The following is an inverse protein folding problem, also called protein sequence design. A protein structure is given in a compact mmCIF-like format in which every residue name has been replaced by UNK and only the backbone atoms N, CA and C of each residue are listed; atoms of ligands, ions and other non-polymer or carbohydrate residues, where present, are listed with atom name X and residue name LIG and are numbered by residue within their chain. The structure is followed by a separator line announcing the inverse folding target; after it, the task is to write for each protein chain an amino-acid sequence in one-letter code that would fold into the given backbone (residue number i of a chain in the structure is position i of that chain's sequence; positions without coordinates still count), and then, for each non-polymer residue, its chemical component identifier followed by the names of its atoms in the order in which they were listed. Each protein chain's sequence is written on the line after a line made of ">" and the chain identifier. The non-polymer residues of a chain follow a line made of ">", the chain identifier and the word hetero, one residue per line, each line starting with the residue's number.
data_IF_499237784397
#
_entry.id   IF_499237784397
#
_cell.length_a   1.000
_cell.length_b   1.000
_cell.length_c   1.000
_cell.angle_alpha   90.00
_cell.angle_beta   90.00
_cell.angle_gamma   90.00
#
_symmetry.space_group_name_H-M   'P 1'
#
loop_
_entity.id
_entity.type
_entity.pdbx_description
1 polymer ?
#
# COMPACT_ATOMS: atom_id res chain seq x y z
N UNK A 1 18.60 33.78 15.78
CA UNK A 1 18.05 32.52 15.97
C UNK A 1 17.51 31.68 14.86
N UNK A 2 18.16 31.24 13.93
CA UNK A 2 17.38 30.55 12.84
C UNK A 2 16.66 29.17 13.74
N UNK A 3 15.15 29.61 14.19
CA UNK A 3 14.71 28.54 15.00
C UNK A 3 14.68 27.16 13.80
N UNK A 4 14.74 26.04 14.22
CA UNK A 4 14.71 24.79 13.35
C UNK A 4 13.35 24.67 13.75
N UNK A 5 12.26 25.13 12.27
CA UNK A 5 11.53 24.66 12.09
C UNK A 5 11.21 23.31 11.57
N UNK A 6 10.49 22.47 13.13
CA UNK A 6 10.45 20.99 12.83
C UNK A 6 9.39 20.84 11.46
N UNK A 7 9.24 20.52 10.53
CA UNK A 7 8.69 19.93 9.47
C UNK A 7 8.25 18.79 9.61
N UNK A 8 7.39 18.79 10.73
CA UNK A 8 6.64 17.44 11.02
C UNK A 8 5.33 17.28 9.57
N UNK A 9 5.80 16.11 8.66
CA UNK A 9 4.67 15.61 7.70
C UNK A 9 3.74 15.24 8.74
N UNK A 10 2.78 15.80 7.65
CA UNK A 10 1.33 15.00 7.94
C UNK A 10 1.59 13.66 7.79
N UNK A 11 1.26 12.93 8.06
CA UNK A 11 0.41 11.21 7.93
C UNK A 11 1.70 10.34 7.85
N UNK A 12 1.16 9.13 7.36
CA UNK A 12 2.26 7.82 8.08
C UNK A 12 3.11 8.34 7.29
N UNK A 13 4.87 8.21 7.04
CA UNK A 13 6.00 8.21 6.32
C UNK A 13 6.27 6.85 5.82
N UNK A 14 6.00 5.90 6.53
CA UNK A 14 6.28 4.28 6.53
C UNK A 14 5.36 3.37 7.46
N UNK A 15 5.04 2.14 6.94
CA UNK A 15 4.72 1.39 7.62
C UNK A 15 5.70 -0.06 7.73
N UNK A 16 6.37 -0.90 8.48
CA UNK A 16 6.75 -1.99 8.91
C UNK A 16 5.98 -3.09 9.18
N UNK A 17 6.82 -3.80 8.41
CA UNK A 17 6.10 -5.29 8.41
C UNK A 17 6.86 -6.38 8.76
N UNK A 18 7.41 -7.50 9.68
CA UNK A 18 7.78 -8.46 9.86
C UNK A 18 7.60 -9.55 9.21
N UNK A 19 8.85 -10.07 8.55
CA UNK A 19 8.64 -11.18 7.48
C UNK A 19 10.01 -12.69 7.20
N UNK A 20 9.33 -13.38 7.05
CA UNK A 20 10.18 -14.50 7.23
C UNK A 20 11.48 -14.25 6.71
N UNK A 21 12.67 -14.67 7.01
CA UNK A 21 13.90 -15.05 6.32
C UNK A 21 14.39 -15.45 5.36
N UNK A 22 15.33 -14.73 4.15
CA UNK A 22 15.15 -14.79 2.92
C UNK A 22 14.16 -14.47 1.73
N UNK A 23 12.96 -13.68 2.18
CA UNK A 23 12.02 -13.50 1.62
C UNK A 23 12.06 -11.79 0.68
N UNK A 24 12.63 -10.91 1.82
CA UNK A 24 13.10 -9.38 1.15
C UNK A 24 12.98 -9.01 -0.24
N UNK A 25 14.22 -10.09 -0.71
CA UNK A 25 14.75 -9.83 -2.03
C UNK A 25 13.27 -10.19 -3.31
N UNK A 26 12.55 -11.19 -3.11
CA UNK A 26 11.04 -11.80 -3.57
C UNK A 26 10.47 -10.83 -3.40
N UNK A 27 10.27 -10.38 -2.30
CA UNK A 27 8.76 -9.58 -2.24
C UNK A 27 9.53 -7.92 -2.97
N UNK A 28 10.56 -7.33 -2.72
CA UNK A 28 11.04 -6.16 -3.51
C UNK A 28 10.69 -6.39 -4.98
N UNK A 29 10.75 -7.64 -5.75
CA UNK A 29 10.55 -7.68 -7.19
C UNK A 29 9.37 -8.23 -7.30
N UNK A 30 8.02 -8.55 -6.34
CA UNK A 30 6.89 -8.32 -6.46
C UNK A 30 6.33 -7.39 -6.77
N UNK A 31 7.09 -6.11 -5.61
CA UNK A 31 6.52 -4.88 -6.11
C UNK A 31 6.46 -3.88 -7.90
N UNK A 32 8.12 -4.58 -7.32
CA UNK A 32 8.83 -3.72 -8.95
C UNK A 32 8.18 -3.81 -10.41
N UNK A 33 8.07 -5.67 -10.15
CA UNK A 33 7.69 -6.13 -11.75
C UNK A 33 5.98 -5.84 -11.82
N UNK A 34 4.89 -5.98 -10.54
CA UNK A 34 3.69 -6.28 -10.95
C UNK A 34 2.94 -4.68 -10.90
N UNK A 35 3.65 -3.57 -9.73
CA UNK A 35 3.49 -2.06 -9.49
C UNK A 35 4.21 -1.15 -9.91
N UNK A 36 5.38 -1.75 -10.79
CA UNK A 36 6.35 -0.85 -11.14
C UNK A 36 7.09 -0.05 -9.61
N UNK A 37 7.02 -0.57 -8.50
CA UNK A 37 7.79 0.56 -7.76
C UNK A 37 8.98 0.38 -7.11
N UNK A 38 9.50 1.76 -7.20
CA UNK A 38 11.03 1.83 -6.74
C UNK A 38 11.01 1.00 -5.15
N UNK A 39 12.28 0.13 -5.30
CA UNK A 39 12.88 -0.11 -3.88
C UNK A 39 14.00 -0.33 -3.45
N UNK A 40 14.78 -0.40 -2.47
CA UNK A 40 15.95 -0.62 -2.16
C UNK A 40 16.01 -1.76 -1.13
N UNK A 41 16.83 -3.00 -1.54
CA UNK A 41 17.07 -3.56 -0.89
C UNK A 41 18.11 -3.67 0.10
N UNK A 42 18.41 -4.40 1.03
CA UNK A 42 19.62 -4.37 2.23
C UNK A 42 19.29 -5.66 2.92
N UNK A 43 20.40 -5.91 3.84
CA UNK A 43 20.57 -7.29 3.75
C UNK A 43 19.66 -8.40 4.58
N UNK A 44 18.67 -7.81 5.73
CA UNK A 44 17.46 -8.85 6.23
C UNK A 44 16.65 -7.23 6.01
N UNK A 45 16.02 -7.02 4.96
CA UNK A 45 15.30 -5.70 4.96
C UNK A 45 15.30 -5.04 3.23
N UNK A 46 14.08 -4.84 2.95
CA UNK A 46 13.27 -3.94 1.82
C UNK A 46 12.79 -3.04 2.37
N UNK A 47 12.47 -1.78 1.13
CA UNK A 47 11.99 -0.90 1.31
C UNK A 47 11.67 -0.32 -0.01
N UNK A 48 10.27 -0.14 0.11
CA UNK A 48 8.81 -0.14 -1.28
C UNK A 48 8.42 1.36 -1.30
N UNK A 49 8.94 2.02 -2.49
CA UNK A 49 8.04 3.87 -2.16
C UNK A 49 6.62 3.46 -3.00
N UNK A 50 5.86 3.54 -1.93
CA UNK A 50 4.59 3.47 -2.54
C UNK A 50 3.50 4.94 -2.76
N UNK A 51 4.02 5.74 -2.64
CA UNK A 51 3.80 7.41 -2.41
C UNK A 51 4.92 7.81 -2.21
N UNK A 52 4.49 9.78 -2.32
CA UNK A 52 5.31 10.74 -2.61
C UNK A 52 5.64 10.46 -0.65
N UNK A 53 6.71 10.67 -0.23
CA UNK A 53 7.29 10.29 1.27
C UNK A 53 7.05 9.22 1.69
N UNK A 54 6.61 8.18 1.25
CA UNK A 54 5.53 7.16 1.77
C UNK A 54 6.20 5.50 1.38
N UNK A 55 6.54 4.68 2.60
CA UNK A 55 7.25 3.41 1.84
C UNK A 55 6.18 2.58 2.90
N UNK A 56 6.36 1.26 2.34
CA UNK A 56 6.40 0.11 2.72
C UNK A 56 8.24 -0.68 2.99
N UNK A 57 7.94 -1.01 3.98
CA UNK A 57 9.39 -1.77 4.77
C UNK A 57 9.17 -3.26 5.74
N UNK A 58 10.00 -3.83 4.64
CA UNK A 58 9.77 -5.70 5.31
C UNK A 58 11.17 -5.70 5.61
N UNK A 59 11.29 -6.14 7.35
CA UNK A 59 12.47 -6.87 7.83
C UNK A 59 12.06 -8.01 8.04
N UNK A 60 13.10 -9.10 8.00
CA UNK A 60 13.19 -10.12 8.20
C UNK A 60 13.76 -10.92 10.00
N UNK A 61 12.71 -11.05 10.27
CA UNK A 61 12.74 -11.81 11.37
C UNK A 61 12.42 -13.22 11.79
N UNK A 62 13.25 -14.31 12.28
CA UNK A 62 12.82 -15.43 12.80
C UNK A 62 11.81 -15.65 13.29
N UNK A 63 10.81 -14.98 14.38
CA UNK A 63 9.97 -14.84 15.39
C UNK A 63 8.92 -14.26 14.11
N UNK A 64 7.78 -14.73 13.72
CA UNK A 64 6.69 -14.35 12.84
C UNK A 64 5.26 -14.27 13.90
N UNK A 65 4.75 -13.05 13.78
CA UNK A 65 3.94 -12.92 14.35
C UNK A 65 3.17 -13.85 13.26
N UNK A 66 1.21 -14.33 13.34
CA UNK A 66 0.05 -15.34 12.71
C UNK A 66 -0.02 -13.24 12.14
N UNK A 67 -0.87 -13.80 10.96
CA UNK A 67 -1.59 -13.10 10.26
C UNK A 67 -3.04 -12.32 11.14
N UNK A 68 -3.29 -11.47 11.49
CA UNK A 68 -4.26 -10.73 11.76
C UNK A 68 -5.26 -9.72 11.47
N UNK A 69 -5.03 -10.45 9.97
CA UNK A 69 -6.38 -9.58 9.14
C UNK A 69 -6.45 -7.85 8.78
N UNK A 70 -5.24 -7.13 9.03
CA UNK A 70 -4.59 -5.97 9.29
C UNK A 70 -4.62 -6.16 7.60
N UNK A 71 -4.39 -4.06 7.25
CA UNK A 71 -5.04 -4.31 5.77
C UNK A 71 -4.13 -2.99 5.40
N UNK A 72 -3.52 -2.89 4.21
CA UNK A 72 -3.22 -1.60 3.54
C UNK A 72 -4.01 -1.02 2.37
N UNK A 73 -4.06 0.05 2.35
CA UNK A 73 -4.76 1.05 1.22
C UNK A 73 -3.83 1.76 0.22
N UNK A 74 -3.78 1.19 -0.70
CA UNK A 74 -2.37 1.67 -1.94
C UNK A 74 -3.25 2.45 -2.95
N UNK A 75 -2.84 3.56 -3.46
CA UNK A 75 -3.11 4.33 -4.14
C UNK A 75 -2.20 3.98 -5.91
N UNK A 76 -3.33 3.18 -6.96
CA UNK A 76 -1.70 3.47 -7.66
C UNK A 76 -2.68 4.20 -9.73
N UNK A 77 -1.56 4.28 -9.94
CA UNK A 77 -1.94 4.76 -11.33
C UNK A 77 -2.30 3.82 -12.24
N UNK A 78 -1.62 2.98 -12.73
CA UNK A 78 -1.82 1.99 -13.48
C UNK A 78 -2.44 0.92 -12.63
N UNK A 79 -3.68 0.72 -12.63
CA UNK A 79 -4.73 -0.08 -12.09
C UNK A 79 -5.14 -1.49 -12.83
N UNK A 80 -5.01 -1.32 -13.81
CA UNK A 80 -5.67 -2.56 -14.64
C UNK A 80 -4.27 -3.49 -14.85
N UNK A 81 -3.30 -3.11 -15.16
CA UNK A 81 -1.82 -4.38 -15.16
C UNK A 81 -1.60 -4.97 -14.02
N UNK A 82 -1.49 -4.55 -12.78
CA UNK A 82 -1.30 -5.11 -11.94
C UNK A 82 -2.35 -6.06 -11.52
N UNK A 83 -3.99 -5.64 -11.84
CA UNK A 83 -5.25 -6.41 -11.65
C UNK A 83 -4.72 -7.78 -12.33
N UNK A 84 -4.38 -7.77 -14.03
CA UNK A 84 -4.64 -8.57 -14.55
C UNK A 84 -3.62 -10.04 -14.47
N UNK A 85 -2.19 -9.49 -13.39
CA UNK A 85 -1.65 -10.31 -13.68
C UNK A 85 -1.58 -11.02 -12.10
N UNK A 86 -2.13 -10.39 -10.99
CA UNK A 86 -2.62 -11.08 -9.53
C UNK A 86 -4.46 -11.68 -10.22
N UNK A 87 -4.98 -11.61 -11.11
CA UNK A 87 -5.91 -11.99 -11.58
C UNK A 87 -5.71 -13.47 -11.97
N UNK A 88 -4.62 -13.63 -13.25
CA UNK A 88 -3.95 -14.96 -13.36
C UNK A 88 -3.31 -15.69 -12.73
N UNK A 89 -2.84 -15.40 -11.50
CA UNK A 89 -2.30 -16.28 -10.21
C UNK A 89 -3.19 -16.48 -9.71
N UNK A 90 -4.71 -16.19 -9.64
CA UNK A 90 -5.17 -16.63 -8.66
C UNK A 90 -5.67 -15.79 -7.38
N UNK A 91 -4.72 -14.61 -7.41
CA UNK A 91 -4.85 -13.91 -6.02
C UNK A 91 -5.62 -13.20 -5.75
N UNK A 92 -5.98 -12.43 -6.39
CA UNK A 92 -7.34 -11.70 -5.56
C UNK A 92 -8.47 -12.47 -5.35
N UNK A 93 -8.62 -11.44 -4.63
CA UNK A 93 -9.66 -11.64 -2.95
C UNK A 93 -10.87 -11.37 -3.25
N UNK A 94 -10.91 -10.08 -3.37
CA UNK A 94 -11.82 -9.16 -3.90
C UNK A 94 -11.98 -8.17 -5.26
N UNK A 95 -13.29 -8.07 -5.71
CA UNK A 95 -13.40 -7.40 -6.53
C UNK A 95 -14.45 -5.96 -5.85
N UNK A 96 -14.00 -4.96 -5.14
CA UNK A 96 -14.92 -4.07 -4.86
C UNK A 96 -15.84 -3.63 -5.49
N UNK A 97 -15.26 -2.95 -6.36
CA UNK A 97 -16.07 -1.89 -7.76
C UNK A 97 -14.52 -1.39 -8.82
N UNK A 98 -15.66 -0.73 -9.35
CA UNK A 98 -14.78 -0.47 -10.80
C UNK A 98 -12.97 0.41 -10.53
N UNK A 99 -12.99 0.69 -8.83
CA UNK A 99 -11.99 1.45 -8.51
C UNK A 99 -11.12 0.49 -7.58
N UNK A 100 -11.54 -0.48 -6.94
CA UNK A 100 -10.96 -0.99 -5.98
C UNK A 100 -10.75 -2.73 -6.24
N UNK A 101 -9.88 -3.12 -5.58
CA UNK A 101 -10.07 -4.75 -6.03
C UNK A 101 -8.65 -5.24 -4.40
N UNK A 102 -8.94 -6.30 -3.87
CA UNK A 102 -7.81 -6.74 -3.03
C UNK A 102 -7.08 -7.87 -3.23
N UNK A 103 -6.03 -8.09 -3.25
CA UNK A 103 -5.15 -9.23 -2.88
C UNK A 103 -4.20 -9.63 -1.35
N UNK A 104 -3.99 -10.56 -0.96
CA UNK A 104 -4.01 -10.69 0.58
C UNK A 104 -2.37 -11.47 0.07
N UNK A 105 -2.11 -12.70 -0.36
CA UNK A 105 -0.64 -13.25 -1.02
C UNK A 105 0.50 -12.15 -1.85
N UNK A 106 1.93 -11.88 -1.16
CA UNK A 106 2.87 -11.53 -1.90
C UNK A 106 3.26 -13.02 -2.26
N UNK A 107 3.59 -13.05 -3.74
CA UNK A 107 4.40 -14.62 -4.32
C UNK A 107 5.94 -13.69 -4.64
N UNK A 108 6.85 -15.03 -4.78
CA UNK A 108 7.87 -14.57 -5.70
C UNK A 108 7.39 -14.72 -7.22
N UNK A 109 7.62 -13.86 -8.12
CA UNK A 109 6.91 -13.50 -9.08
C UNK A 109 7.97 -14.72 -10.52
N UNK A 110 9.50 -14.93 -10.02
CA UNK A 110 10.13 -15.93 -10.31
C UNK A 110 9.75 -17.27 -10.34
N UNK A 111 8.98 -18.19 -9.02
CA UNK A 111 8.66 -19.25 -8.34
C UNK A 111 7.57 -19.53 -8.32
N UNK A 112 6.32 -18.48 -8.44
CA UNK A 112 5.08 -18.55 -7.40
C UNK A 112 5.23 -18.73 -6.24
N UNK A 113 5.87 -19.25 -5.82
CA UNK A 113 6.10 -19.52 -3.89
C UNK A 113 5.64 -18.54 -3.01
N UNK A 114 5.03 -18.37 -2.29
CA UNK A 114 4.51 -17.54 -1.32
C UNK A 114 5.27 -17.05 -0.28
N UNK A 115 5.55 -15.61 0.12
CA UNK A 115 6.78 -15.55 1.06
C UNK A 115 6.08 -14.84 2.05
N UNK A 116 4.41 -13.66 1.65
CA UNK A 116 4.26 -13.37 2.87
C UNK A 116 3.00 -12.90 2.80
N UNK A 117 2.13 -12.77 3.72
CA UNK A 117 0.52 -12.27 3.81
C UNK A 117 0.47 -10.79 4.50
N UNK A 118 -0.15 -9.89 3.32
CA UNK A 118 -0.95 -8.61 4.24
C UNK A 118 -1.97 -8.39 3.18
N UNK A 119 -3.03 -8.19 3.40
CA UNK A 119 -4.10 -7.45 2.58
C UNK A 119 -3.74 -5.99 2.20
N UNK A 120 -4.05 -6.22 0.37
CA UNK A 120 -3.93 -4.63 -0.20
C UNK A 120 -5.12 -4.12 -0.62
N UNK A 121 -5.76 -3.25 -0.01
CA UNK A 121 -6.41 -2.74 -1.19
C UNK A 121 -6.20 -1.84 -2.18
N UNK A 122 -6.27 -2.08 -3.43
CA UNK A 122 -5.78 -1.16 -4.78
C UNK A 122 -6.82 -0.32 -5.11
N UNK A 123 -6.60 0.75 -4.68
CA UNK A 123 -7.90 1.94 -5.64
C UNK A 123 -7.18 2.29 -6.59
N UNK A 124 -7.68 2.77 -7.24
CA UNK A 124 -7.76 3.47 -8.49
C UNK A 124 -7.23 5.25 -8.14
N UNK A 125 -6.86 5.89 -9.18
CA UNK A 125 -6.67 7.27 -8.80
C UNK A 125 -7.91 7.80 -8.88
N UNK A 126 -8.93 7.22 -9.64
CA UNK A 126 -10.68 7.89 -9.96
C UNK A 126 -11.29 7.23 -8.26
N UNK A 127 -10.39 6.31 -7.59
CA UNK A 127 -11.22 6.16 -5.94
C UNK A 127 -12.06 6.98 -5.43
N UNK A 128 -13.14 7.70 -4.82
CA UNK A 128 -13.51 8.25 -4.01
C UNK A 128 -12.49 8.86 -2.91
N UNK A 129 -12.10 8.49 -2.08
CA UNK A 129 -11.21 8.72 -0.65
C UNK A 129 -10.26 9.10 -1.57
N UNK A 130 -9.59 9.14 -2.97
CA UNK A 130 -8.22 9.53 -3.69
C UNK A 130 -8.13 11.33 -3.13
N UNK A 131 -7.10 11.93 -2.67
CA UNK A 131 -6.86 12.98 -2.62
C UNK A 131 -7.96 13.87 -1.44
N UNK A 132 -8.41 12.99 -1.11
CA UNK A 132 -9.37 13.30 0.88
C UNK A 132 -8.29 14.31 1.35
N UNK A 133 -9.20 14.85 1.90
CA UNK A 133 -8.44 15.52 3.42
C UNK A 133 -8.90 14.66 4.69
N UNK A 134 -7.95 15.02 5.39
CA UNK A 134 -7.54 14.29 6.74
C UNK A 134 -8.71 14.48 7.54
N UNK A 135 -8.94 15.57 7.40
CA UNK A 135 -10.33 16.28 8.58
C UNK A 135 -11.35 16.64 7.65
N UNK A 136 -12.62 15.88 7.70
CA UNK A 136 -13.77 16.23 6.96
C UNK A 136 -14.90 16.49 8.14
N UNK A 137 -14.99 17.67 7.68
CA UNK A 137 -15.87 18.21 9.61
C UNK A 137 -17.69 18.44 8.53
N UNK A 138 -17.79 18.16 7.30
CA UNK A 138 -18.91 18.14 6.88
C UNK A 138 -19.77 16.49 7.65
N UNK A 139 -20.67 16.74 8.08
CA UNK A 139 -21.56 15.59 8.79
C UNK A 139 -22.64 14.93 7.74
N UNK A 140 -22.48 15.54 6.67
CA UNK A 140 -23.64 15.15 5.77
C UNK A 140 -22.73 14.57 4.36
N UNK A 141 -21.16 14.51 4.23
CA UNK A 141 -20.42 13.66 3.84
C UNK A 141 -19.81 12.13 4.61
N UNK A 142 -19.73 11.45 3.72
CA UNK A 142 -18.97 9.92 4.19
C UNK A 142 -18.18 9.28 3.51
N UNK A 143 -17.77 8.61 3.38
CA UNK A 143 -16.60 7.75 2.19
C UNK A 143 -17.32 7.16 0.60
N UNK A 144 -18.83 6.83 1.32
CA UNK A 144 -19.93 6.91 -0.18
C UNK A 144 -20.14 7.62 -0.58
N UNK A 145 -20.41 9.03 -0.67
CA UNK A 145 -20.59 10.18 -1.25
C UNK A 145 -19.80 11.12 -0.96
N UNK A 146 -18.99 11.06 -1.24
CA UNK A 146 -17.63 11.99 -0.99
C UNK A 146 -17.27 12.52 -2.68
N UNK A 147 -17.47 14.07 -2.02
CA UNK A 147 -16.79 15.16 -3.01
C UNK A 147 -15.76 15.45 -3.03
N UNK A 148 -14.78 15.87 -3.52
CA UNK A 148 -14.01 16.75 -3.73
C UNK A 148 -14.09 18.18 -3.54
N UNK A 149 -13.79 18.74 -3.00
CA UNK A 149 -14.13 20.30 -2.65
C UNK A 149 -15.26 20.38 -1.75
N UNK A 150 -16.09 19.70 -1.15
CA UNK A 150 -16.90 19.90 -0.66
C UNK A 150 -16.72 19.76 0.59
N UNK A 151 -15.45 19.51 1.27
CA UNK A 151 -14.89 19.38 2.63
C UNK A 151 -15.21 20.63 3.34
N UNK A 152 -15.39 20.42 4.25
CA UNK A 152 -15.90 21.61 5.39
C UNK A 152 -14.62 22.31 6.15
N UNK A 153 -13.27 21.75 5.96
CA UNK A 153 -11.87 21.94 6.39
C UNK A 153 -11.54 23.32 5.22
N UNK A 154 -11.95 24.02 5.71
CA UNK A 154 -10.92 25.38 5.20
C UNK A 154 -9.66 25.71 6.01
N UNK A 155 -8.30 25.89 5.61
CA UNK A 155 -7.43 26.58 6.12
C UNK A 155 -7.31 27.98 6.88
#
# INVERSE_FOLDING_TARGET
>A
GSGNRFNMKLGIPYVEFVVPPGTTKGIARFYEEIFRCKYIVRKTSCQIAVGRGQSLRFKENQRQLDYDGHHIAIYVSNFSTPHAYLHRHGLITEESDAHQYRFQTIIDPSSGKKLFDVEHEVRSLHHPMYGRFLVNRNASQSFLNYQQGLDSFRP
#
